data_IF_856084608019
#
_entry.id   IF_856084608019
#
_cell.length_a   1.000
_cell.length_b   1.000
_cell.length_c   1.000
_cell.angle_alpha   90.00
_cell.angle_beta   90.00
_cell.angle_gamma   90.00
#
_symmetry.space_group_name_H-M   'P 1'
#
loop_
_entity.id
_entity.type
_entity.pdbx_description
1 polymer ?
#
# COMPACT_ATOMS: atom_id res chain seq x y z
N UNK A 1 58.83 56.61 22.79
CA UNK A 1 57.53 55.00 22.98
C UNK A 1 57.09 54.72 21.81
N UNK A 2 57.18 53.38 20.68
CA UNK A 2 56.38 53.06 19.80
C UNK A 2 54.77 52.81 20.16
N UNK A 3 54.21 53.37 19.12
CA UNK A 3 53.23 53.45 19.29
C UNK A 3 52.59 51.90 18.48
N UNK A 4 51.46 50.93 19.09
CA UNK A 4 51.16 49.30 18.90
C UNK A 4 50.48 50.03 17.70
N UNK A 5 50.79 48.97 16.74
CA UNK A 5 49.88 48.71 15.69
C UNK A 5 48.86 48.14 16.18
N UNK A 6 47.57 48.68 16.11
CA UNK A 6 46.12 47.96 16.23
C UNK A 6 46.21 46.94 14.81
N UNK A 7 46.36 45.61 15.57
CA UNK A 7 45.97 44.39 14.17
C UNK A 7 44.55 44.51 14.07
N UNK A 8 44.11 44.54 12.96
CA UNK A 8 42.89 44.31 12.73
C UNK A 8 42.16 42.73 13.39
N UNK A 9 41.27 42.73 14.08
CA UNK A 9 40.73 41.94 14.74
C UNK A 9 39.80 41.28 13.78
N UNK A 10 40.62 40.11 12.79
CA UNK A 10 39.62 39.06 12.16
C UNK A 10 38.86 38.96 12.75
N UNK A 11 37.27 39.33 12.26
CA UNK A 11 35.99 38.72 13.12
C UNK A 11 35.50 37.62 13.25
N UNK A 12 35.66 37.19 14.51
CA UNK A 12 35.63 35.59 15.00
C UNK A 12 34.65 35.10 14.50
N UNK A 13 34.60 33.94 13.53
CA UNK A 13 33.42 33.11 12.91
C UNK A 13 32.25 33.21 13.75
N UNK A 14 31.30 33.42 13.37
CA UNK A 14 29.87 33.70 14.40
C UNK A 14 29.45 32.30 14.63
N UNK A 15 29.84 31.89 15.55
CA UNK A 15 29.42 30.56 15.91
C UNK A 15 28.20 30.51 16.57
N UNK A 16 27.11 29.56 16.19
CA UNK A 16 25.66 29.04 16.54
C UNK A 16 25.41 27.99 17.38
N UNK A 17 24.76 27.86 17.72
CA UNK A 17 24.14 26.65 18.17
C UNK A 17 23.29 25.39 17.36
N UNK A 18 23.43 24.59 16.91
CA UNK A 18 22.84 23.63 15.83
C UNK A 18 22.15 22.36 16.51
N UNK A 19 20.74 22.56 16.05
CA UNK A 19 20.17 21.13 17.43
C UNK A 19 20.02 20.48 16.41
N UNK A 20 20.16 18.96 16.62
CA UNK A 20 20.40 17.46 16.20
C UNK A 20 19.57 16.91 17.04
N UNK A 21 18.41 16.35 16.26
CA UNK A 21 18.09 15.80 17.51
C UNK A 21 17.60 15.94 18.93
N UNK A 22 17.81 15.87 19.79
CA UNK A 22 18.35 16.13 21.23
C UNK A 22 19.36 16.95 21.78
N UNK A 23 20.10 16.67 20.62
CA UNK A 23 21.51 17.25 21.58
C UNK A 23 21.96 18.59 20.54
N UNK A 24 22.12 19.86 21.54
CA UNK A 24 23.02 20.82 20.91
C UNK A 24 24.33 20.92 20.50
N UNK A 25 24.87 21.44 19.16
CA UNK A 25 26.32 21.68 19.15
C UNK A 25 26.71 22.67 18.36
N UNK A 26 27.96 23.27 18.74
CA UNK A 26 28.14 24.62 18.45
C UNK A 26 28.69 24.50 17.71
N UNK A 27 28.24 25.41 16.29
CA UNK A 27 29.26 25.39 14.97
C UNK A 27 29.30 26.49 14.49
N UNK A 28 30.27 26.99 13.22
CA UNK A 28 30.03 27.88 12.49
C UNK A 28 29.77 27.29 11.59
N UNK A 29 29.26 28.32 10.05
CA UNK A 29 29.09 28.60 8.60
C UNK A 29 29.89 27.69 7.90
N UNK A 30 30.92 27.85 8.33
CA UNK A 30 32.22 27.49 7.38
C UNK A 30 32.93 26.03 7.64
N UNK A 31 32.06 25.50 8.53
CA UNK A 31 32.13 23.88 8.91
C UNK A 31 31.66 22.92 7.67
N UNK A 32 31.99 21.63 7.73
CA UNK A 32 31.48 20.89 6.29
C UNK A 32 30.91 19.87 6.88
N UNK A 33 29.77 19.50 6.48
CA UNK A 33 28.85 18.41 6.82
C UNK A 33 29.24 17.15 7.90
N UNK A 34 30.57 16.54 7.16
CA UNK A 34 31.63 15.56 7.69
C UNK A 34 32.25 15.80 9.36
N UNK A 35 32.65 17.16 8.95
CA UNK A 35 33.05 17.38 10.45
C UNK A 35 32.12 17.95 11.56
N UNK A 36 31.06 18.21 10.76
CA UNK A 36 29.52 18.36 11.92
C UNK A 36 28.78 16.97 12.65
N UNK A 37 29.07 15.95 11.41
CA UNK A 37 28.76 14.52 12.01
C UNK A 37 29.81 13.81 12.76
N UNK A 38 30.83 14.24 12.46
CA UNK A 38 32.17 13.84 13.47
C UNK A 38 32.34 14.46 15.01
N UNK A 39 31.77 15.84 14.98
CA UNK A 39 31.71 16.26 16.53
C UNK A 39 30.37 15.87 17.23
N UNK A 40 29.31 15.68 16.29
CA UNK A 40 27.95 14.96 17.22
C UNK A 40 28.55 13.71 17.66
N UNK A 41 29.29 13.00 16.48
CA UNK A 41 29.14 11.42 17.39
C UNK A 41 30.19 11.14 18.27
N UNK A 42 31.21 12.37 18.66
CA UNK A 42 32.16 12.65 19.69
C UNK A 42 31.10 12.87 20.88
N UNK A 43 30.16 13.61 20.57
CA UNK A 43 29.07 14.11 21.75
C UNK A 43 28.62 13.31 21.81
N UNK A 44 27.96 11.95 21.52
CA UNK A 44 27.19 11.10 21.76
C UNK A 44 27.44 9.87 22.57
N UNK A 45 29.43 9.42 22.42
CA UNK A 45 29.80 9.12 23.31
C UNK A 45 29.41 7.27 23.33
N UNK A 46 28.71 6.99 22.13
CA UNK A 46 28.56 5.60 21.79
C UNK A 46 29.22 4.83 21.09
N UNK A 47 30.03 3.90 21.26
CA UNK A 47 30.88 2.98 20.44
C UNK A 47 29.55 2.11 19.51
N UNK A 48 29.32 2.84 18.53
CA UNK A 48 28.36 1.98 17.32
C UNK A 48 28.98 2.94 16.08
N UNK A 49 28.59 1.92 15.15
CA UNK A 49 28.63 1.79 13.33
C UNK A 49 27.69 3.14 13.18
N UNK A 50 28.02 4.06 12.64
CA UNK A 50 27.67 5.28 12.25
C UNK A 50 27.82 5.36 10.63
N UNK A 51 28.30 5.01 9.89
CA UNK A 51 28.26 4.64 8.70
C UNK A 51 27.37 4.29 7.75
N UNK A 52 25.66 4.08 8.15
CA UNK A 52 24.96 4.46 7.49
C UNK A 52 23.72 5.64 8.13
N UNK A 53 24.58 6.65 8.83
CA UNK A 53 23.90 7.38 10.05
C UNK A 53 24.38 8.56 8.73
N UNK A 54 23.31 9.93 8.64
CA UNK A 54 23.38 10.75 7.53
C UNK A 54 22.37 11.84 8.61
N UNK A 55 22.38 12.91 7.90
CA UNK A 55 21.70 14.43 8.64
C UNK A 55 20.53 14.57 7.10
N UNK A 56 19.44 14.46 8.37
CA UNK A 56 18.01 14.79 7.18
C UNK A 56 17.46 16.37 7.76
N UNK A 57 17.06 17.01 6.88
CA UNK A 57 16.43 18.43 7.36
C UNK A 57 15.06 18.45 6.78
N UNK A 58 14.44 18.20 8.20
CA UNK A 58 12.73 17.92 8.12
C UNK A 58 12.33 19.74 7.00
N UNK A 59 12.82 20.60 7.50
CA UNK A 59 12.12 21.86 7.27
C UNK A 59 12.68 22.41 5.70
N UNK A 60 13.10 21.50 4.86
CA UNK A 60 13.78 22.19 3.75
C UNK A 60 13.38 20.70 3.03
N UNK A 61 13.00 19.72 3.51
CA UNK A 61 12.96 18.42 2.85
C UNK A 61 13.63 17.58 2.21
N UNK A 62 15.25 17.90 2.39
CA UNK A 62 16.55 17.59 2.33
C UNK A 62 17.15 16.74 3.12
N UNK A 63 18.29 15.57 2.15
CA UNK A 63 19.41 15.02 2.67
C UNK A 63 20.52 16.05 2.58
N UNK A 64 21.21 15.81 3.58
CA UNK A 64 22.92 16.36 3.26
C UNK A 64 23.98 15.05 3.69
N UNK A 65 23.63 14.69 2.11
CA UNK A 65 24.97 13.74 1.64
C UNK A 65 26.27 13.91 1.30
N UNK A 66 26.35 15.34 0.90
CA UNK A 66 27.51 15.58 0.56
C UNK A 66 28.62 15.94 1.68
N UNK A 67 28.97 15.24 2.72
CA UNK A 67 30.04 15.65 3.70
C UNK A 67 31.40 16.79 3.30
N UNK A 68 31.58 17.02 2.23
CA UNK A 68 32.55 17.93 1.74
C UNK A 68 31.98 19.15 1.95
N UNK A 69 30.72 19.43 1.69
CA UNK A 69 29.78 20.72 1.51
C UNK A 69 29.54 21.19 3.12
N UNK A 70 29.41 22.51 3.21
CA UNK A 70 29.96 23.50 4.36
C UNK A 70 28.30 23.93 4.73
N UNK A 71 27.88 23.99 6.03
CA UNK A 71 26.36 24.51 6.49
C UNK A 71 26.35 25.65 5.66
N UNK A 72 26.91 26.63 5.24
CA UNK A 72 26.69 27.91 4.58
C UNK A 72 26.10 27.50 3.22
N UNK A 73 27.08 26.46 2.62
CA UNK A 73 26.54 26.19 0.63
C UNK A 73 25.07 25.14 1.20
N UNK A 74 24.68 24.80 2.38
CA UNK A 74 23.51 24.16 2.23
C UNK A 74 22.46 24.89 2.87
N UNK A 75 22.84 26.33 3.27
CA UNK A 75 21.75 27.59 3.41
C UNK A 75 21.35 26.96 4.95
N UNK A 76 22.38 26.21 5.71
CA UNK A 76 21.80 25.71 7.30
C UNK A 76 21.78 27.65 8.17
N UNK A 77 21.15 27.29 8.54
CA UNK A 77 21.00 28.67 9.54
C UNK A 77 20.22 27.85 11.21
N UNK A 78 20.57 29.32 12.18
CA UNK A 78 20.53 28.89 13.83
C UNK A 78 19.19 28.53 14.03
N UNK A 79 18.07 28.51 13.07
CA UNK A 79 16.74 27.89 13.23
C UNK A 79 16.94 26.72 12.86
N UNK A 80 17.34 26.19 11.53
CA UNK A 80 17.35 24.69 11.16
C UNK A 80 17.79 23.81 12.62
N UNK A 81 16.37 22.74 12.31
CA UNK A 81 16.49 21.54 13.32
C UNK A 81 16.37 20.26 12.11
N UNK A 82 18.03 19.61 12.62
CA UNK A 82 18.05 18.20 11.54
C UNK A 82 17.86 17.08 12.49
N UNK A 83 17.58 15.85 11.74
CA UNK A 83 17.78 14.96 11.88
C UNK A 83 19.00 13.82 11.83
N UNK A 84 19.66 13.25 13.08
CA UNK A 84 20.05 12.33 12.29
C UNK A 84 19.82 10.73 12.52
N UNK A 85 19.34 10.26 11.31
CA UNK A 85 18.76 9.11 11.53
C UNK A 85 19.52 8.62 10.40
N UNK A 86 19.73 6.61 10.64
CA UNK A 86 19.78 5.54 9.71
C UNK A 86 18.92 6.08 8.04
N UNK A 87 20.07 5.96 7.46
CA UNK A 87 19.52 5.75 5.84
C UNK A 87 18.61 4.55 4.68
N UNK A 88 19.36 3.63 5.51
CA UNK A 88 18.42 2.29 5.92
C UNK A 88 17.89 1.98 6.47
N UNK A 89 16.47 1.94 6.31
CA UNK A 89 14.96 1.63 6.92
C UNK A 89 14.30 0.87 6.91
N UNK A 90 13.59 -0.31 7.28
CA UNK A 90 12.50 -1.59 7.28
C UNK A 90 11.26 -1.09 6.09
N UNK A 91 10.94 -1.82 5.19
CA UNK A 91 9.60 -1.32 4.78
C UNK A 91 8.97 -2.35 4.29
N UNK A 92 7.50 -2.83 4.44
CA UNK A 92 6.81 -3.44 3.72
C UNK A 92 6.38 -3.16 2.55
N UNK A 93 6.97 -4.29 1.74
CA UNK A 93 6.73 -4.52 0.38
C UNK A 93 5.45 -5.37 -0.34
N UNK A 94 4.48 -5.07 -0.47
CA UNK A 94 3.38 -6.11 -1.34
C UNK A 94 3.61 -6.12 -2.56
N UNK A 95 4.14 -7.52 -3.04
CA UNK A 95 4.61 -7.69 -4.07
C UNK A 95 3.05 -7.70 -5.37
N UNK A 96 3.09 -7.65 -6.43
CA UNK A 96 1.52 -7.68 -7.03
C UNK A 96 1.22 -9.11 -6.94
N UNK A 97 1.98 -10.50 -6.35
CA UNK A 97 1.09 -11.50 -6.35
C UNK A 97 0.43 -11.23 -5.03
N UNK A 98 0.25 -10.08 -3.84
CA UNK A 98 -0.45 -9.95 -3.07
C UNK A 98 0.70 -10.14 -1.50
N UNK A 99 1.49 -10.87 -1.62
CA UNK A 99 2.61 -11.18 -0.67
C UNK A 99 3.25 -10.04 0.26
N UNK A 100 3.52 -10.14 1.21
CA UNK A 100 4.12 -8.96 1.79
C UNK A 100 5.48 -9.08 2.00
N UNK A 101 6.43 -8.57 1.84
CA UNK A 101 8.17 -8.78 2.12
C UNK A 101 8.46 -7.45 3.10
N UNK A 102 9.06 -8.15 4.21
CA UNK A 102 9.97 -7.06 4.94
C UNK A 102 11.46 -6.82 4.51
N UNK A 103 11.84 -5.52 3.44
CA UNK A 103 12.56 -5.19 2.78
C UNK A 103 13.68 -4.06 3.50
N UNK A 104 15.08 -4.08 3.53
CA UNK A 104 15.76 -2.84 3.82
C UNK A 104 15.62 -2.40 2.62
N UNK A 105 14.96 -0.78 2.68
CA UNK A 105 15.24 0.19 1.42
C UNK A 105 16.23 1.24 2.04
N UNK A 106 16.82 2.39 1.31
CA UNK A 106 17.73 3.41 1.30
C UNK A 106 16.51 4.80 1.28
N UNK A 107 16.25 5.25 2.00
CA UNK A 107 15.67 6.26 2.29
C UNK A 107 16.21 7.63 1.66
N UNK A 108 17.14 7.53 1.44
CA UNK A 108 18.75 8.74 1.16
C UNK A 108 17.95 9.15 -0.93
N UNK A 109 18.29 7.52 -1.40
CA UNK A 109 18.08 7.68 -2.59
C UNK A 109 17.08 8.24 -3.60
N UNK A 110 17.12 8.24 -4.68
CA UNK A 110 15.50 8.29 -5.72
C UNK A 110 15.41 7.15 -5.85
N UNK A 111 13.55 7.06 -5.41
CA UNK A 111 12.46 6.11 -5.77
C UNK A 111 13.18 5.23 -7.07
N UNK A 112 13.43 5.97 -7.68
CA UNK A 112 14.05 5.17 -9.35
C UNK A 112 15.26 4.25 -8.94
N UNK A 113 16.07 4.65 -8.20
CA UNK A 113 17.05 3.80 -7.71
C UNK A 113 16.80 2.93 -6.50
N UNK A 114 16.27 3.08 -6.04
CA UNK A 114 15.96 2.29 -4.51
C UNK A 114 14.92 0.86 -5.28
N UNK A 115 14.30 1.55 -6.24
CA UNK A 115 13.39 0.31 -7.27
C UNK A 115 14.35 -0.49 -7.98
N UNK A 116 15.56 0.08 -8.57
CA UNK A 116 16.44 -1.31 -9.11
C UNK A 116 16.93 -1.99 -8.38
N UNK A 117 17.25 -1.35 -7.10
CA UNK A 117 17.99 -2.26 -6.04
C UNK A 117 17.19 -3.04 -5.70
N UNK A 118 15.65 -3.05 -5.41
CA UNK A 118 14.48 -3.70 -4.85
C UNK A 118 14.29 -4.57 -6.26
N UNK A 119 14.16 -4.64 -7.46
CA UNK A 119 13.96 -5.17 -8.47
C UNK A 119 15.48 -6.61 -8.72
N UNK A 120 16.59 -5.92 -8.40
CA UNK A 120 17.84 -6.90 -8.77
C UNK A 120 17.43 -7.80 -7.59
N UNK A 121 17.04 -7.40 -6.25
CA UNK A 121 17.66 -8.58 -5.38
C UNK A 121 16.37 -9.39 -4.95
N UNK A 122 15.07 -8.99 -5.85
CA UNK A 122 14.01 -10.12 -6.21
C UNK A 122 14.53 -10.61 -7.33
N UNK A 123 15.47 -10.58 -8.15
CA UNK A 123 15.56 -10.95 -9.53
C UNK A 123 14.54 -10.42 -10.80
N UNK A 124 13.82 -9.52 -10.90
CA UNK A 124 13.48 -8.60 -11.96
C UNK A 124 14.29 -8.15 -12.45
N UNK A 125 14.44 -9.20 -14.05
CA UNK A 125 14.91 -7.67 -14.76
C UNK A 125 13.81 -6.72 -15.40
N UNK A 126 14.37 -5.70 -16.10
CA UNK A 126 13.45 -4.35 -16.41
C UNK A 126 13.11 -3.81 -15.27
N UNK A 127 13.52 -3.46 -14.60
CA UNK A 127 12.95 -2.36 -13.36
C UNK A 127 12.09 -0.85 -13.79
N UNK A 128 12.51 -0.69 -14.99
CA UNK A 128 11.79 0.48 -15.40
C UNK A 128 10.77 0.26 -15.37
N UNK A 129 9.92 -0.55 -15.96
CA UNK A 129 8.98 -0.97 -15.82
C UNK A 129 8.16 -0.93 -14.58
N UNK A 130 8.72 -1.05 -13.50
CA UNK A 130 8.34 -1.09 -12.36
C UNK A 130 7.95 0.49 -11.31
N UNK A 131 7.23 0.57 -10.24
CA UNK A 131 7.02 1.38 -9.61
C UNK A 131 6.64 1.20 -8.21
N UNK A 132 6.68 2.28 -7.20
CA UNK A 132 5.94 2.03 -5.68
C UNK A 132 5.00 2.98 -6.08
N UNK A 133 4.13 1.89 -5.28
CA UNK A 133 2.58 2.85 -5.43
C UNK A 133 2.67 3.18 -3.83
N UNK A 134 1.61 4.11 -2.93
CA UNK A 134 1.35 3.99 -2.05
C UNK A 134 0.26 3.81 -1.76
N UNK A 135 -0.11 3.19 -0.42
CA UNK A 135 -1.65 2.38 -0.12
C UNK A 135 -2.41 2.85 0.06
N UNK A 136 -3.22 3.04 -0.70
CA UNK A 136 -5.23 3.92 -0.67
C UNK A 136 -5.29 3.60 1.42
N UNK A 137 -4.86 5.10 1.87
CA UNK A 137 -5.55 5.10 3.31
C UNK A 137 -6.82 4.76 2.93
N UNK A 138 -7.38 4.03 3.05
CA UNK A 138 -9.26 3.96 3.76
C UNK A 138 -9.50 5.17 4.82
N UNK A 139 -9.61 6.54 4.11
CA UNK A 139 -10.50 7.30 4.42
C UNK A 139 -11.58 6.88 4.95
N UNK A 140 -11.93 6.72 6.15
CA UNK A 140 -13.43 6.52 6.46
C UNK A 140 -14.34 7.31 6.45
N UNK A 141 -14.74 7.87 4.81
CA UNK A 141 -15.89 8.98 5.16
C UNK A 141 -17.20 8.36 5.23
N UNK A 142 -17.26 8.33 6.59
CA UNK A 142 -18.41 8.60 7.30
C UNK A 142 -19.13 9.82 7.36
N UNK A 143 -19.30 10.41 5.72
CA UNK A 143 -19.71 11.80 5.46
C UNK A 143 -20.11 11.78 4.24
N UNK A 144 -21.82 11.63 4.37
CA UNK A 144 -22.96 12.41 3.32
C UNK A 144 -22.71 11.28 2.20
N UNK A 145 -23.49 10.08 1.78
CA UNK A 145 -24.38 9.49 1.14
C UNK A 145 -25.48 10.33 1.10
N UNK A 146 -25.82 12.13 0.63
CA UNK A 146 -26.76 12.41 0.40
C UNK A 146 -27.09 11.65 -0.89
N UNK A 147 -28.32 11.06 -0.64
CA UNK A 147 -28.94 10.07 -1.47
C UNK A 147 -29.89 11.41 -2.19
N UNK A 148 -28.64 11.78 -3.14
CA UNK A 148 -29.27 12.44 -4.51
C UNK A 148 -30.66 11.70 -5.00
N UNK A 149 -31.56 11.71 -4.58
CA UNK A 149 -32.95 11.61 -5.24
C UNK A 149 -32.81 11.67 -6.34
N UNK A 150 -33.25 11.05 -7.51
CA UNK A 150 -33.56 11.28 -8.99
C UNK A 150 -34.51 12.17 -9.69
N UNK A 151 -33.88 12.74 -10.60
CA UNK A 151 -34.72 13.80 -11.26
C UNK A 151 -35.77 12.98 -11.74
N UNK A 152 -37.07 13.36 -10.68
CA UNK A 152 -38.54 12.64 -11.33
C UNK A 152 -38.84 13.65 -12.26
N UNK A 153 -38.61 12.47 -13.43
CA UNK A 153 -39.57 12.51 -14.26
C UNK A 153 -41.20 13.50 -14.48
N UNK A 154 -40.99 14.73 -14.48
CA UNK A 154 -42.15 15.20 -14.82
C UNK A 154 -43.32 14.13 -15.84
N UNK A 155 -44.25 13.87 -15.44
CA UNK A 155 -45.29 13.34 -16.16
C UNK A 155 -46.22 14.63 -16.12
N UNK A 156 -46.18 15.14 -17.63
CA UNK A 156 -47.91 15.82 -17.84
C UNK A 156 -49.09 15.69 -17.50
N UNK A 157 -49.61 15.25 -16.49
CA UNK A 157 -51.35 15.12 -16.83
C UNK A 157 -52.13 15.70 -17.55
N UNK A 158 -52.49 15.13 -19.11
CA UNK A 158 -53.43 15.47 -19.82
C UNK A 158 -54.86 14.41 -19.24
N UNK A 159 -55.99 15.68 -18.87
CA UNK A 159 -56.96 15.21 -18.42
C UNK A 159 -57.69 13.92 -19.12
N UNK A 160 -58.32 13.22 -17.71
CA UNK A 160 -59.82 12.50 -18.43
C UNK A 160 -60.57 12.81 -19.51
N UNK A 161 -61.35 11.49 -19.90
CA UNK A 161 -62.74 10.81 -20.22
C UNK A 161 -63.53 9.66 -20.04
N UNK A 162 -64.67 9.57 -19.42
CA UNK A 162 -65.25 8.71 -19.25
C UNK A 162 -65.36 7.52 -20.08
N UNK A 163 -65.31 6.43 -19.85
CA UNK A 163 -66.58 5.79 -19.67
C UNK A 163 -66.76 4.16 -20.26
N UNK A 164 -67.52 3.30 -19.03
CA UNK A 164 -68.43 2.28 -19.07
C UNK A 164 -67.55 0.90 -19.15
N UNK A 165 -68.88 0.17 -18.75
CA UNK A 165 -68.80 -1.75 -17.93
C UNK A 165 -68.97 -2.56 -19.28
N UNK A 166 -68.06 -3.58 -18.94
CA UNK A 166 -69.12 -5.07 -18.89
C UNK A 166 -67.92 -6.67 -18.43
N UNK A 167 -69.44 -6.92 -18.23
CA UNK A 167 -68.71 -8.49 -17.38
C UNK A 167 -68.06 -9.55 -17.87
N UNK A 168 -67.20 -11.12 -17.33
CA UNK A 168 -66.98 -11.75 -17.70
C UNK A 168 -65.84 -12.23 -17.56
N UNK A 169 -65.24 -13.74 -16.58
CA UNK A 169 -65.94 -14.99 -16.49
C UNK A 169 -64.87 -15.52 -15.21
N UNK A 170 -65.64 -16.17 -14.38
CA UNK A 170 -65.13 -17.48 -13.34
C UNK A 170 -64.51 -18.39 -14.44
N UNK A 171 -63.93 -19.05 -13.78
CA UNK A 171 -63.75 -20.45 -13.33
C UNK A 171 -62.64 -21.28 -12.52
N UNK A 172 -62.72 -21.87 -12.11
CA UNK A 172 -61.63 -22.70 -11.39
C UNK A 172 -62.28 -24.21 -12.16
N UNK A 173 -60.74 -24.83 -11.81
CA UNK A 173 -61.09 -26.55 -11.62
C UNK A 173 -60.00 -27.02 -11.06
N UNK A 174 -59.94 -27.59 -10.06
CA UNK A 174 -59.39 -28.50 -9.54
C UNK A 174 -59.36 -30.12 -9.68
N UNK A 175 -57.86 -30.68 -10.04
CA UNK A 175 -58.25 -32.16 -10.05
C UNK A 175 -56.87 -33.09 -9.46
N UNK A 176 -56.77 -33.64 -8.53
CA UNK A 176 -56.30 -33.82 -7.46
C UNK A 176 -55.68 -35.57 -8.05
N UNK A 177 -54.86 -36.50 -8.03
CA UNK A 177 -54.35 -37.76 -7.68
C UNK A 177 -53.03 -38.07 -7.11
N UNK A 178 -52.79 -38.34 -6.07
CA UNK A 178 -52.49 -39.58 -5.49
C UNK A 178 -51.21 -40.80 -5.91
N UNK A 179 -50.24 -41.15 -5.32
CA UNK A 179 -50.21 -41.40 -3.34
C UNK A 179 -48.72 -41.98 -3.28
N UNK A 180 -48.63 -42.62 -2.51
CA UNK A 180 -47.86 -43.57 -1.63
C UNK A 180 -45.99 -43.82 -2.02
N UNK A 181 -45.58 -43.97 -0.78
CA UNK A 181 -45.15 -44.65 0.24
C UNK A 181 -43.81 -44.31 0.52
N UNK A 182 -42.94 -44.22 2.10
CA UNK A 182 -42.86 -44.82 3.10
C UNK A 182 -41.80 -44.40 4.08
N UNK A 183 -42.50 -44.13 5.32
CA UNK A 183 -41.26 -43.92 6.44
C UNK A 183 -40.89 -45.34 7.48
N UNK A 184 -40.03 -45.59 8.22
CA UNK A 184 -40.07 -45.22 9.83
C UNK A 184 -39.06 -44.65 10.40
N UNK A 185 -39.42 -45.18 11.89
CA UNK A 185 -38.96 -44.26 13.37
C UNK A 185 -37.93 -44.30 13.79
N UNK A 186 -37.79 -43.37 14.56
CA UNK A 186 -36.84 -43.16 15.84
C UNK A 186 -35.32 -44.45 16.20
N UNK A 187 -34.83 -43.91 17.45
CA UNK A 187 -35.22 -42.77 18.73
C UNK A 187 -33.77 -42.11 19.27
N UNK A 188 -34.09 -40.70 20.32
CA UNK A 188 -33.24 -40.28 21.32
C UNK A 188 -31.70 -40.46 21.25
N UNK A 189 -31.01 -39.55 21.53
CA UNK A 189 -30.05 -39.44 23.42
C UNK A 189 -29.52 -38.00 23.11
N UNK A 190 -29.81 -37.68 24.44
CA UNK A 190 -29.63 -35.98 25.17
C UNK A 190 -28.76 -36.16 26.26
N UNK A 191 -28.05 -35.15 26.24
CA UNK A 191 -27.53 -34.31 27.52
C UNK A 191 -27.07 -32.80 27.73
N UNK A 192 -27.63 -31.88 27.44
CA UNK A 192 -27.47 -31.02 28.93
C UNK A 192 -26.59 -30.90 29.36
N UNK A 193 -25.71 -29.83 29.79
CA UNK A 193 -26.24 -28.83 31.03
C UNK A 193 -26.07 -26.82 30.57
N UNK A 194 -26.59 -25.77 30.80
CA UNK A 194 -26.94 -25.05 31.21
C UNK A 194 -25.61 -24.31 31.52
N UNK A 195 -25.94 -22.74 31.70
CA UNK A 195 -26.16 -21.56 31.91
C UNK A 195 -26.44 -20.32 31.04
N UNK A 196 -27.46 -19.75 31.58
CA UNK A 196 -27.98 -18.08 31.97
C UNK A 196 -26.85 -16.82 31.07
N UNK A 197 -27.84 -15.52 31.01
CA UNK A 197 -29.07 -15.31 30.69
C UNK A 197 -28.66 -13.77 30.03
N UNK A 198 -30.10 -13.40 29.41
CA UNK A 198 -30.52 -12.52 28.65
C UNK A 198 -30.51 -11.19 29.07
N UNK A 199 -29.87 -10.28 28.41
CA UNK A 199 -30.45 -9.05 28.33
C UNK A 199 -30.57 -8.22 26.64
N UNK A 200 -31.60 -7.29 26.29
CA UNK A 200 -32.38 -6.88 24.52
C UNK A 200 -31.46 -5.91 24.39
N UNK A 201 -31.66 -5.65 23.00
CA UNK A 201 -31.76 -4.45 22.24
C UNK A 201 -30.22 -3.19 22.31
N UNK A 202 -29.91 -3.07 20.85
CA UNK A 202 -29.77 -2.04 20.37
C UNK A 202 -28.49 -1.47 20.33
N UNK A 203 -27.80 -0.72 19.14
CA UNK A 203 -26.58 0.36 19.80
C UNK A 203 -25.28 -0.04 19.14
N UNK A 204 -24.71 0.34 17.89
CA UNK A 204 -23.48 0.04 17.01
C UNK A 204 -22.53 -0.98 17.32
N UNK A 205 -22.97 -1.51 15.78
CA UNK A 205 -21.81 -2.40 15.35
C UNK A 205 -20.61 -2.07 14.85
N UNK A 206 -19.66 -1.01 15.90
CA UNK A 206 -18.07 -0.64 15.29
C UNK A 206 -17.17 -2.07 14.76
N UNK A 207 -16.77 -2.17 13.81
CA UNK A 207 -16.07 -3.39 13.44
C UNK A 207 -14.90 -2.55 13.48
N UNK A 208 -13.69 -3.07 14.63
CA UNK A 208 -12.57 -2.88 14.70
C UNK A 208 -11.34 -2.75 13.79
N UNK A 209 -10.53 -1.60 13.41
CA UNK A 209 -9.44 -1.83 12.33
C UNK A 209 -8.25 -2.60 12.49
N UNK A 210 -8.52 -2.96 13.94
CA UNK A 210 -7.02 -3.96 14.01
C UNK A 210 -7.14 -5.69 13.29
N UNK A 211 -8.10 -5.22 12.40
CA UNK A 211 -8.18 -6.68 11.49
C UNK A 211 -7.78 -6.68 10.10
N UNK A 212 -7.65 -5.37 9.70
CA UNK A 212 -6.59 -5.15 8.40
C UNK A 212 -5.17 -5.55 8.80
N UNK A 213 -4.68 -4.79 9.49
CA UNK A 213 -3.00 -4.73 9.78
C UNK A 213 -3.14 -6.26 10.56
N UNK A 214 -3.59 -7.04 11.21
CA UNK A 214 -3.89 -8.33 11.42
C UNK A 214 -3.38 -9.17 10.27
N UNK A 215 -4.28 -9.11 8.96
CA UNK A 215 -5.05 -9.60 8.06
C UNK A 215 -3.68 -9.59 6.88
N UNK A 216 -3.16 -8.49 7.10
CA UNK A 216 -1.75 -8.15 6.32
C UNK A 216 -0.61 -9.04 6.79
N UNK A 217 -0.43 -8.96 8.35
CA UNK A 217 0.87 -9.31 9.12
C UNK A 217 0.72 -11.07 8.67
N UNK A 218 -0.87 -11.95 8.29
CA UNK A 218 -1.17 -13.29 7.63
C UNK A 218 0.08 -12.95 6.97
N UNK A 219 0.31 -12.24 5.72
CA UNK A 219 0.88 -12.72 4.55
C UNK A 219 2.07 -12.17 4.33
N UNK A 220 2.92 -11.45 5.13
CA UNK A 220 4.15 -11.56 5.76
C UNK A 220 5.00 -12.95 5.05
N UNK A 221 5.68 -12.83 4.44
CA UNK A 221 6.06 -14.32 4.24
C UNK A 221 8.00 -13.89 4.33
N UNK A 222 8.78 -14.91 4.70
CA UNK A 222 10.30 -14.61 4.11
C UNK A 222 10.80 -14.65 3.14
N UNK A 223 11.65 -13.62 2.65
CA UNK A 223 12.42 -13.66 1.53
C UNK A 223 12.51 -14.82 0.36
N UNK A 224 12.48 -16.16 1.01
CA UNK A 224 12.74 -17.50 0.72
C UNK A 224 11.61 -18.20 0.15
N UNK A 225 10.42 -17.43 0.09
CA UNK A 225 9.17 -18.06 -1.02
C UNK A 225 9.57 -17.87 -2.25
N UNK A 226 9.14 -18.83 -2.66
CA UNK A 226 9.91 -19.20 -4.21
C UNK A 226 8.63 -18.28 -5.35
N UNK A 227 9.46 -17.00 -5.47
CA UNK A 227 8.64 -16.40 -6.17
C UNK A 227 8.03 -16.35 -8.14
N UNK A 228 8.71 -17.28 -8.27
CA UNK A 228 8.25 -17.47 -9.52
C UNK A 228 7.41 -18.37 -9.40
N UNK A 229 6.71 -18.55 -8.04
CA UNK A 229 5.41 -19.53 -7.94
C UNK A 229 3.74 -18.75 -7.86
N UNK A 230 3.13 -18.53 -8.64
CA UNK A 230 2.07 -18.75 -8.40
C UNK A 230 1.65 -19.02 -6.55
N UNK A 231 0.91 -17.75 -5.63
CA UNK A 231 0.98 -18.31 -4.17
C UNK A 231 -0.52 -19.18 -4.47
N UNK A 232 -0.11 -20.21 -3.41
CA UNK A 232 -1.83 -21.29 -3.39
C UNK A 232 -2.86 -20.32 -2.49
N UNK A 233 -3.37 -19.12 -2.36
CA UNK A 233 -3.91 -18.49 -1.31
C UNK A 233 -5.48 -18.74 -1.89
N UNK A 234 -6.37 -18.83 -0.63
CA UNK A 234 -8.26 -18.93 -0.83
C UNK A 234 -8.51 -17.43 -1.50
N UNK A 235 -8.97 -17.58 -2.27
CA UNK A 235 -9.12 -16.41 -3.33
C UNK A 235 -10.24 -15.89 -2.53
N UNK A 236 -10.95 -16.14 -2.09
CA UNK A 236 -12.65 -15.87 -1.42
C UNK A 236 -12.24 -14.72 -0.35
N UNK A 237 -10.98 -14.52 0.53
CA UNK A 237 -11.19 -13.93 1.67
C UNK A 237 -10.20 -12.83 1.47
N UNK A 238 -9.59 -12.70 0.04
CA UNK A 238 -8.65 -11.58 -0.57
C UNK A 238 -9.66 -10.73 -0.97
N UNK A 239 -10.71 -11.56 -2.66
CA UNK A 239 -11.57 -10.45 -2.96
C UNK A 239 -12.77 -10.01 -1.90
N UNK A 240 -12.96 -10.03 -1.02
CA UNK A 240 -14.22 -9.01 -0.18
C UNK A 240 -12.80 -8.21 0.66
N UNK A 241 -11.83 -8.19 0.47
CA UNK A 241 -10.99 -7.01 1.00
C UNK A 241 -10.59 -6.16 0.02
N UNK A 242 -10.25 -6.62 -1.24
CA UNK A 242 -9.93 -5.74 -2.66
C UNK A 242 -11.04 -4.83 -2.81
N UNK A 243 -11.45 -3.85 -2.50
CA UNK A 243 -12.55 -2.80 -3.09
C UNK A 243 -12.22 -2.58 -4.16
N UNK A 244 -13.54 -3.08 -4.91
CA UNK A 244 -13.69 -2.13 -6.28
C UNK A 244 -13.96 -0.85 -6.33
N UNK A 245 -12.77 -0.48 -7.22
CA UNK A 245 -13.07 1.04 -7.66
C UNK A 245 -14.64 0.52 -8.08
N UNK A 246 -15.73 1.86 -7.91
CA UNK A 246 -16.77 1.95 -8.98
C UNK A 246 -17.21 2.61 -9.59
N UNK A 247 -16.24 4.07 -9.96
CA UNK A 247 -16.35 4.87 -10.67
C UNK A 247 -14.54 5.20 -11.05
N UNK A 248 -14.50 6.04 -12.26
CA UNK A 248 -13.28 6.16 -13.24
C UNK A 248 -12.91 7.32 -12.62
N UNK A 249 -13.66 8.11 -11.81
CA UNK A 249 -12.64 9.03 -10.94
C UNK A 249 -12.28 8.45 -9.27
N UNK A 250 -12.62 7.00 -9.25
CA UNK A 250 -11.69 6.42 -7.76
C UNK A 250 -10.78 6.01 -8.78
N UNK A 251 -11.09 5.33 -9.99
CA UNK A 251 -9.73 4.66 -10.94
C UNK A 251 -8.72 5.99 -10.54
N UNK A 252 -8.96 7.04 -11.18
CA UNK A 252 -7.79 8.04 -11.32
C UNK A 252 -7.48 8.50 -10.27
N UNK A 253 -7.99 8.42 -8.97
CA UNK A 253 -7.39 8.85 -7.83
C UNK A 253 -6.36 7.77 -7.07
N UNK A 254 -6.14 6.70 -8.14
CA UNK A 254 -5.38 5.44 -7.58
C UNK A 254 -4.11 5.96 -7.90
N UNK A 255 -4.51 6.48 -9.18
CA UNK A 255 -3.02 6.89 -10.23
C UNK A 255 -2.27 8.19 -9.48
N UNK A 256 -2.93 9.08 -8.55
CA UNK A 256 -2.35 9.97 -8.01
C UNK A 256 -1.25 9.37 -6.76
N UNK A 257 -1.21 8.26 -6.24
CA UNK A 257 -0.81 7.48 -5.11
C UNK A 257 0.60 6.93 -5.73
N UNK A 258 1.06 7.41 -6.99
CA UNK A 258 2.27 6.73 -7.80
C UNK A 258 3.23 7.74 -6.90
N UNK A 259 4.79 6.99 -6.25
CA UNK A 259 5.74 7.67 -5.44
C UNK A 259 6.38 8.48 -7.02
N UNK A 260 7.30 9.71 -6.99
CA UNK A 260 7.87 10.27 -7.59
C UNK A 260 9.09 9.62 -7.39
N UNK A 261 9.40 9.36 -8.89
CA UNK A 261 10.64 8.56 -9.03
C UNK A 261 11.97 9.55 -8.70
N UNK A 262 11.76 10.81 -9.28
CA UNK A 262 13.20 11.39 -8.74
C UNK A 262 13.32 11.86 -7.62
N UNK A 263 12.46 11.78 -6.82
CA UNK A 263 13.00 12.02 -5.24
C UNK A 263 13.12 10.66 -4.35
N UNK A 264 13.50 10.94 -3.31
CA UNK A 264 13.59 10.08 -2.25
C UNK A 264 12.63 9.76 -1.46
N UNK A 265 12.44 8.32 -0.86
CA UNK A 265 11.31 7.69 0.51
C UNK A 265 10.69 8.77 1.08
N UNK A 266 11.82 9.31 2.16
CA UNK A 266 11.85 10.17 3.01
C UNK A 266 11.15 11.40 2.67
N UNK A 267 11.44 12.00 1.32
CA UNK A 267 10.59 13.51 1.11
C UNK A 267 9.77 13.27 0.42
N UNK A 268 9.05 12.13 0.20
CA UNK A 268 7.79 11.83 -0.01
C UNK A 268 7.15 11.32 1.42
N UNK A 269 7.05 11.59 2.56
CA UNK A 269 6.23 10.96 3.91
C UNK A 269 6.68 9.79 4.38
N UNK A 270 7.16 8.86 3.64
CA UNK A 270 7.33 7.36 3.98
C UNK A 270 8.33 7.33 5.45
N UNK A 271 7.35 6.93 5.92
CA UNK A 271 7.89 6.50 7.71
C UNK A 271 8.90 5.03 7.20
N UNK A 272 8.92 4.51 8.07
CA UNK A 272 9.63 2.99 8.46
C UNK A 272 8.53 2.45 8.89
N UNK A 273 9.03 1.23 8.42
CA UNK A 273 7.46 0.10 8.41
C UNK A 273 6.59 0.07 7.99
N UNK A 274 6.27 1.63 6.86
CA UNK A 274 4.93 1.57 6.38
C UNK A 274 4.92 0.49 5.09
N UNK A 275 3.46 0.37 4.36
CA UNK A 275 3.48 -0.59 3.36
C UNK A 275 3.23 0.09 2.01
N UNK A 276 3.86 -0.37 1.10
CA UNK A 276 4.51 0.10 -0.01
C UNK A 276 3.78 -0.50 -0.91
N UNK A 277 3.24 -0.85 -2.38
CA UNK A 277 2.97 -1.46 -3.17
C UNK A 277 3.55 -1.56 -4.29
N UNK A 278 4.78 -2.64 -4.72
CA UNK A 278 5.06 -2.58 -5.43
C UNK A 278 4.72 -3.16 -6.92
N UNK A 279 4.35 -2.29 -8.15
CA UNK A 279 3.55 -2.48 -9.57
C UNK A 279 4.09 -2.37 -10.92
N UNK A 280 4.06 -3.47 -11.58
CA UNK A 280 4.13 -2.75 -12.46
C UNK A 280 3.30 -1.57 -13.34
N UNK A 281 4.14 -0.40 -13.26
CA UNK A 281 3.58 1.34 -13.82
C UNK A 281 3.41 0.90 -15.30
N UNK A 282 4.25 0.91 -15.97
CA UNK A 282 4.39 0.93 -17.40
C UNK A 282 3.98 -0.41 -18.22
N UNK A 283 2.94 -0.27 -19.01
CA UNK A 283 2.09 -1.48 -19.93
C UNK A 283 2.93 -2.06 -20.89
N UNK A 284 4.42 -1.36 -21.09
CA UNK A 284 4.98 -2.01 -22.37
C UNK A 284 6.07 -2.78 -21.81
N UNK A 285 6.36 -3.81 -21.87
CA UNK A 285 7.20 -5.38 -21.57
C UNK A 285 8.17 -5.70 -22.67
N UNK A 286 9.37 -4.99 -22.26
CA UNK A 286 10.26 -5.04 -23.34
C UNK A 286 10.95 -6.72 -22.86
N UNK A 287 11.21 -7.68 -23.91
CA UNK A 287 11.86 -9.09 -24.16
C UNK A 287 11.22 -9.56 -22.72
N UNK A 288 10.22 -9.88 -23.04
CA UNK A 288 9.38 -10.98 -22.16
C UNK A 288 9.87 -12.40 -22.14
N UNK A 289 11.34 -12.95 -21.61
CA UNK A 289 11.76 -14.20 -22.04
C UNK A 289 11.59 -15.21 -20.65
N UNK A 290 10.62 -16.29 -21.07
CA UNK A 290 10.21 -17.43 -20.33
C UNK A 290 11.63 -18.26 -19.35
N UNK A 291 12.81 -18.21 -20.52
CA UNK A 291 13.89 -18.87 -19.74
C UNK A 291 14.37 -17.72 -18.49
N UNK A 292 14.52 -16.80 -18.33
CA UNK A 292 15.39 -15.63 -17.19
C UNK A 292 14.03 -15.04 -16.49
N UNK A 293 13.27 -14.72 -17.00
CA UNK A 293 11.91 -14.36 -16.45
C UNK A 293 10.85 -14.68 -15.45
N UNK A 294 11.03 -15.61 -14.87
CA UNK A 294 10.46 -16.81 -14.12
C UNK A 294 9.61 -15.60 -12.92
N UNK A 295 10.39 -15.14 -12.20
CA UNK A 295 9.89 -14.34 -11.39
C UNK A 295 8.91 -13.15 -11.79
N UNK A 296 9.56 -12.23 -13.05
CA UNK A 296 8.62 -11.16 -13.64
C UNK A 296 7.73 -11.48 -14.24
N UNK A 297 7.43 -12.75 -15.14
CA UNK A 297 6.23 -13.47 -15.74
C UNK A 297 5.11 -13.33 -14.48
N UNK A 298 5.89 -14.45 -14.04
CA UNK A 298 4.96 -14.69 -12.54
C UNK A 298 4.07 -13.27 -11.90
N UNK A 299 5.06 -12.54 -11.20
CA UNK A 299 4.65 -11.07 -10.44
C UNK A 299 3.86 -10.54 -11.37
N UNK A 300 4.21 -10.20 -13.35
CA UNK A 300 2.98 -9.88 -13.99
C UNK A 300 1.64 -10.67 -14.01
N UNK A 301 1.68 -11.95 -14.35
CA UNK A 301 0.43 -12.41 -14.27
C UNK A 301 -0.43 -12.36 -12.85
N UNK A 302 0.34 -12.62 -11.88
CA UNK A 302 -0.22 -11.89 -10.97
C UNK A 302 -1.40 -10.83 -10.64
N UNK A 303 -0.29 -9.72 -11.24
CA UNK A 303 -1.03 -8.35 -11.48
C UNK A 303 -2.06 -8.24 -12.51
N UNK A 304 -1.95 -9.13 -13.23
CA UNK A 304 -3.01 -8.92 -14.55
C UNK A 304 -4.28 -9.93 -13.90
N UNK A 305 -4.02 -11.04 -13.35
CA UNK A 305 -4.56 -12.30 -12.45
C UNK A 305 -5.94 -11.25 -11.67
N UNK A 306 -5.44 -10.42 -10.65
CA UNK A 306 -5.83 -9.60 -9.37
C UNK A 306 -6.35 -8.74 -10.25
N UNK A 307 -5.96 -7.64 -11.21
CA UNK A 307 -6.91 -6.73 -11.52
C UNK A 307 -8.07 -7.18 -12.75
N UNK A 308 -8.18 -8.35 -13.49
CA UNK A 308 -9.09 -9.29 -13.75
C UNK A 308 -10.30 -9.39 -12.69
N UNK A 309 -9.78 -10.12 -11.74
CA UNK A 309 -10.77 -10.50 -10.59
C UNK A 309 -11.38 -9.28 -9.57
N UNK A 310 -10.72 -8.12 -10.05
CA UNK A 310 -11.29 -7.33 -8.81
C UNK A 310 -12.16 -6.25 -9.57
N UNK A 311 -12.12 -6.54 -11.09
CA UNK A 311 -12.94 -5.60 -12.18
C UNK A 311 -11.92 -4.40 -12.45
N UNK A 312 -11.24 -3.89 -12.17
CA UNK A 312 -10.43 -3.12 -12.19
C UNK A 312 -10.25 -3.09 -14.06
N UNK A 313 -9.96 -3.95 -14.83
CA UNK A 313 -10.11 -4.10 -16.02
C UNK A 313 -11.16 -4.73 -16.72
N UNK A 314 -12.63 -4.48 -17.34
CA UNK A 314 -13.19 -4.82 -18.16
C UNK A 314 -12.81 -6.18 -19.01
N UNK A 315 -13.65 -7.10 -19.14
CA UNK A 315 -13.13 -8.22 -20.00
C UNK A 315 -14.72 -8.65 -20.47
N UNK A 316 -14.63 -9.28 -21.77
CA UNK A 316 -16.08 -10.10 -21.91
C UNK A 316 -15.90 -11.55 -21.10
N UNK A 317 -17.79 -12.03 -20.96
CA UNK A 317 -17.62 -13.19 -20.36
C UNK A 317 -16.67 -14.21 -21.33
N UNK A 318 -16.35 -14.51 -22.54
CA UNK A 318 -15.73 -15.60 -23.00
C UNK A 318 -14.44 -15.46 -22.85
N UNK A 319 -13.83 -14.30 -22.71
CA UNK A 319 -12.54 -14.05 -22.24
C UNK A 319 -12.51 -14.35 -20.55
N UNK A 320 -13.31 -13.79 -19.34
CA UNK A 320 -13.43 -14.05 -18.46
C UNK A 320 -13.41 -15.50 -18.28
N UNK A 321 -13.96 -16.95 -19.17
CA UNK A 321 -14.58 -18.48 -18.82
C UNK A 321 -12.72 -18.85 -19.58
N UNK A 322 -12.16 -18.21 -20.47
CA UNK A 322 -10.63 -18.33 -20.62
C UNK A 322 -9.84 -17.75 -19.78
N UNK A 323 -9.48 -17.04 -19.32
CA UNK A 323 -8.45 -17.25 -18.12
C UNK A 323 -8.97 -17.70 -16.56
N UNK A 324 -10.50 -18.14 -16.83
CA UNK A 324 -10.39 -18.67 -15.53
C UNK A 324 -9.75 -20.26 -15.87
N UNK A 325 -9.66 -21.13 -16.96
CA UNK A 325 -9.31 -22.31 -17.73
C UNK A 325 -7.43 -21.80 -17.36
N UNK A 326 -7.46 -20.90 -17.78
CA UNK A 326 -5.69 -20.77 -17.73
C UNK A 326 -5.23 -20.83 -16.28
N UNK A 327 -5.99 -19.96 -15.18
CA UNK A 327 -5.63 -20.18 -14.15
C UNK A 327 -5.93 -21.75 -13.51
N UNK A 328 -6.38 -22.46 -13.70
CA UNK A 328 -7.02 -24.10 -13.55
C UNK A 328 -5.65 -24.68 -13.60
N UNK A 329 -5.24 -24.56 -15.07
CA UNK A 329 -4.19 -25.21 -15.95
C UNK A 329 -2.87 -25.34 -15.20
N UNK A 330 -2.54 -23.59 -14.76
CA UNK A 330 -1.27 -23.28 -14.20
C UNK A 330 -1.36 -23.71 -12.78
N UNK A 331 -2.22 -23.47 -12.04
CA UNK A 331 -2.78 -24.45 -10.63
C UNK A 331 -1.95 -25.71 -10.80
N UNK A 332 -2.64 -27.10 -12.04
CA UNK A 332 -2.42 -27.97 -11.90
C UNK A 332 -1.29 -28.44 -12.64
N UNK A 333 -0.68 -27.83 -13.31
CA UNK A 333 0.80 -27.65 -13.56
C UNK A 333 1.55 -27.69 -12.48
N UNK A 334 1.49 -26.57 -11.68
CA UNK A 334 2.34 -26.91 -10.13
C UNK A 334 2.08 -27.76 -9.31
N UNK A 335 1.01 -27.77 -9.19
CA UNK A 335 0.92 -28.98 -8.14
C UNK A 335 1.13 -30.27 -8.61
N UNK A 336 1.60 -30.86 -10.04
CA UNK A 336 2.18 -31.46 -10.82
C UNK A 336 3.50 -31.71 -10.74
N UNK A 337 4.53 -30.62 -10.81
CA UNK A 337 5.77 -30.18 -10.56
C UNK A 337 6.41 -30.53 -8.93
N UNK A 338 5.42 -30.32 -8.23
CA UNK A 338 5.47 -30.43 -6.90
C UNK A 338 5.74 -31.58 -6.02
N UNK A 339 5.53 -32.42 -7.30
CA UNK A 339 5.30 -34.24 -7.08
C UNK A 339 6.50 -34.55 -7.22
#
# INVERSE_FOLDING_TARGET
MPIPLNQPSIPKPLSWNLTIDSTTIVVTGSMTIGSVMVQLVNCLDISQDFSDYALWWPKANIWLLNTKWTLDQYGVQSDAQLTFTSMHKSIRLQLPDLRILSISADFSVTVFAAVCKICKDLGIRHAEELSILRLPKLTNTNGSHERRTSPRRRRYNIGTLNRHNSMGDSLANNTSTISTLFSPSTPKLRSTTTTNDTIDSSICRQRPISNLSKSLNSLVTNLDGNLARTPIKPIKNILSQLTKPINIIEKSKLNSLWFDSSKSLMEQNTNENDLILLRFKYFTFYDLNPKFDAIRLNQLYEQAKWSILSEDIDCTEEEMMTFAALQVNTKYLHEKKSK
#
